data_IF_550083130264
#
_entry.id   IF_550083130264
#
_cell.length_a   1.000
_cell.length_b   1.000
_cell.length_c   1.000
_cell.angle_alpha   90.00
_cell.angle_beta   90.00
_cell.angle_gamma   90.00
#
_symmetry.space_group_name_H-M   'P 1'
#
loop_
_entity.id
_entity.type
_entity.pdbx_description
1 polymer ?
#
# COMPACT_ATOMS: atom_id res chain seq x y z
N UNK A 1 -37.36 21.84 16.55
CA UNK A 1 -36.36 21.24 17.34
C UNK A 1 -34.84 21.59 16.94
N UNK A 2 -33.95 22.20 17.63
CA UNK A 2 -32.84 22.53 17.62
C UNK A 2 -31.98 21.23 17.84
N UNK A 3 -30.70 20.75 17.19
CA UNK A 3 -30.11 19.70 17.10
C UNK A 3 -28.98 20.54 18.04
N UNK A 4 -28.70 19.19 19.12
CA UNK A 4 -27.75 19.29 20.15
C UNK A 4 -26.07 19.04 19.41
N UNK A 5 -25.50 20.60 18.79
CA UNK A 5 -24.54 20.39 18.41
C UNK A 5 -23.25 19.32 18.71
N UNK A 6 -23.50 19.55 19.83
CA UNK A 6 -22.33 19.16 20.83
C UNK A 6 -22.28 17.43 21.20
N UNK A 7 -23.64 17.06 21.59
CA UNK A 7 -24.13 15.65 21.38
C UNK A 7 -24.17 14.88 20.18
N UNK A 8 -24.35 15.38 19.14
CA UNK A 8 -24.10 14.95 17.69
C UNK A 8 -22.86 14.93 17.54
N UNK A 9 -21.80 15.64 17.61
CA UNK A 9 -20.14 15.87 17.27
C UNK A 9 -19.60 14.36 17.91
N UNK A 10 -20.27 14.28 19.34
CA UNK A 10 -19.33 13.53 19.97
C UNK A 10 -19.90 11.97 19.86
N UNK A 11 -21.22 11.79 18.99
CA UNK A 11 -21.38 10.67 18.65
C UNK A 11 -20.57 9.97 17.20
N UNK A 12 -20.90 10.94 16.76
CA UNK A 12 -20.12 11.34 15.11
C UNK A 12 -18.56 10.97 15.53
N UNK A 13 -18.06 11.17 16.63
CA UNK A 13 -16.61 11.05 17.01
C UNK A 13 -16.41 9.39 17.33
N UNK A 14 -17.32 9.26 17.76
CA UNK A 14 -17.17 7.84 18.43
C UNK A 14 -17.47 6.88 17.43
N UNK A 15 -18.88 6.69 16.52
CA UNK A 15 -18.72 6.30 15.20
C UNK A 15 -17.81 6.47 13.91
N UNK A 16 -16.68 7.33 13.75
CA UNK A 16 -15.63 7.50 13.14
C UNK A 16 -14.39 6.60 13.98
N UNK A 17 -14.51 6.72 15.08
CA UNK A 17 -13.25 6.16 15.85
C UNK A 17 -13.65 4.21 16.06
N UNK A 18 -14.56 3.76 15.82
CA UNK A 18 -15.06 2.75 15.44
C UNK A 18 -15.01 1.65 14.25
N UNK A 19 -15.32 2.95 13.34
CA UNK A 19 -15.10 2.43 11.60
C UNK A 19 -13.71 2.57 11.68
N UNK A 20 -12.98 2.95 11.85
CA UNK A 20 -11.03 3.48 11.52
C UNK A 20 -10.84 2.16 11.84
N UNK A 21 -11.04 1.71 13.65
CA UNK A 21 -10.81 0.66 14.42
C UNK A 21 -11.06 -0.89 13.11
N UNK A 22 -12.70 -0.76 13.25
CA UNK A 22 -12.91 -1.93 11.86
C UNK A 22 -12.00 -1.57 10.43
N UNK A 23 -11.61 -0.85 9.83
CA UNK A 23 -10.74 -0.52 8.81
C UNK A 23 -9.35 -1.25 8.97
N UNK A 24 -8.88 -0.89 10.16
CA UNK A 24 -7.57 -1.53 10.60
C UNK A 24 -7.28 -2.56 10.75
N UNK A 25 -8.33 -3.56 11.16
CA UNK A 25 -8.46 -4.69 11.40
C UNK A 25 -8.62 -5.17 10.32
N UNK A 26 -9.40 -4.93 9.58
CA UNK A 26 -9.98 -5.57 8.10
C UNK A 26 -8.74 -5.37 7.02
N UNK A 27 -7.94 -4.53 6.95
CA UNK A 27 -6.49 -4.05 6.08
C UNK A 27 -5.39 -4.71 7.08
N UNK A 28 -5.30 -4.89 8.14
CA UNK A 28 -4.16 -5.95 8.44
C UNK A 28 -4.62 -7.48 8.02
N UNK A 29 -5.81 -7.73 8.32
CA UNK A 29 -5.97 -9.34 8.17
C UNK A 29 -5.62 -9.25 6.71
N UNK A 30 -6.57 -8.72 5.62
CA UNK A 30 -6.04 -8.77 3.94
C UNK A 30 -4.63 -9.22 4.34
N UNK A 31 -3.65 -8.35 4.66
CA UNK A 31 -2.35 -8.19 4.44
C UNK A 31 -1.36 -9.53 5.09
N UNK A 32 -1.80 -9.56 6.37
CA UNK A 32 -1.36 -11.29 6.95
C UNK A 32 -1.90 -12.25 6.23
N UNK A 33 -2.98 -12.11 5.64
CA UNK A 33 -3.82 -14.05 5.00
C UNK A 33 -3.09 -14.26 3.83
N UNK A 34 -3.01 -13.16 2.63
CA UNK A 34 -2.87 -13.15 1.95
C UNK A 34 -1.23 -13.26 1.21
N UNK A 35 -0.86 -13.64 0.14
CA UNK A 35 0.34 -13.39 0.09
C UNK A 35 0.51 -12.44 -1.14
N UNK A 36 1.85 -11.37 -1.12
CA UNK A 36 1.98 -10.78 -1.76
C UNK A 36 1.39 -10.45 -3.26
N UNK A 37 1.69 -11.70 -4.10
CA UNK A 37 1.01 -12.25 -5.38
C UNK A 37 -0.06 -12.28 -5.20
N UNK A 38 -0.66 -12.65 -4.62
CA UNK A 38 -2.41 -12.45 -4.15
C UNK A 38 -3.11 -11.19 -4.35
N UNK A 39 -2.28 -10.31 -3.75
CA UNK A 39 -2.98 -9.13 -3.34
C UNK A 39 -2.47 -8.39 -4.34
N UNK A 40 -1.65 -8.66 -5.54
CA UNK A 40 -1.57 -8.03 -7.05
C UNK A 40 -2.29 -8.19 -7.91
N UNK A 41 -2.42 -9.35 -7.72
CA UNK A 41 -3.37 -10.13 -8.81
C UNK A 41 -5.00 -9.72 -8.12
N UNK A 42 -5.17 -8.70 -7.24
CA UNK A 42 -6.39 -8.34 -6.49
C UNK A 42 -6.43 -6.65 -6.87
N UNK A 43 -5.51 -6.19 -7.44
CA UNK A 43 -4.83 -5.28 -7.57
C UNK A 43 -4.87 -4.02 -6.54
N UNK A 44 -4.26 -4.47 -5.37
CA UNK A 44 -4.39 -3.44 -4.18
C UNK A 44 -2.93 -3.93 -3.30
N UNK A 45 -2.12 -4.81 -4.64
CA UNK A 45 -0.56 -4.50 -4.09
C UNK A 45 0.39 -4.58 -5.10
N UNK A 46 1.38 -3.91 -5.25
CA UNK A 46 2.63 -4.04 -6.49
C UNK A 46 3.65 -4.66 -5.82
N UNK A 47 4.36 -5.24 -6.38
CA UNK A 47 5.63 -6.54 -5.85
C UNK A 47 6.50 -6.50 -7.41
N UNK A 48 7.63 -6.78 -6.59
CA UNK A 48 9.30 -6.36 -7.30
C UNK A 48 9.19 -5.15 -8.02
N UNK A 49 9.08 -4.50 -7.00
CA UNK A 49 9.44 -2.49 -7.18
C UNK A 49 11.16 -2.50 -6.63
N UNK A 50 11.15 -1.28 -7.50
CA UNK A 50 12.51 -0.79 -6.96
C UNK A 50 13.04 0.48 -7.58
N UNK A 51 13.74 0.86 -6.17
CA UNK A 51 13.75 2.73 -6.03
C UNK A 51 14.44 2.85 -7.24
N UNK A 52 13.70 3.71 -7.89
CA UNK A 52 13.80 4.47 -9.15
C UNK A 52 14.92 6.00 -8.82
N UNK A 53 14.06 6.35 -7.80
CA UNK A 53 14.57 7.93 -7.44
C UNK A 53 14.64 8.19 -5.67
N UNK A 54 15.51 8.76 -5.10
CA UNK A 54 14.83 9.60 -3.74
C UNK A 54 15.73 10.66 -3.56
N UNK A 55 14.76 11.28 -3.08
CA UNK A 55 14.92 13.08 -3.03
C UNK A 55 13.89 13.67 -1.89
N UNK A 56 14.60 14.43 -1.25
CA UNK A 56 14.13 15.35 -0.08
C UNK A 56 12.68 16.42 -0.71
N UNK A 57 11.57 16.57 -0.69
CA UNK A 57 10.55 16.82 -0.75
C UNK A 57 10.04 17.94 -0.07
N UNK A 58 8.90 18.94 -0.46
CA UNK A 58 8.55 19.61 0.09
C UNK A 58 8.32 19.09 1.82
N UNK A 59 8.33 20.14 2.34
CA UNK A 59 8.94 19.91 4.43
C UNK A 59 9.44 19.55 4.89
N UNK A 60 10.76 18.85 4.02
CA UNK A 60 11.82 17.84 4.32
C UNK A 60 10.96 16.43 4.12
N UNK A 61 9.89 15.92 3.13
CA UNK A 61 9.61 14.59 3.48
C UNK A 61 10.39 13.70 2.76
N UNK A 62 10.91 12.76 2.83
CA UNK A 62 11.36 11.92 1.55
C UNK A 62 10.15 11.56 0.46
N UNK A 63 10.67 12.00 -0.57
CA UNK A 63 10.07 11.30 -1.94
C UNK A 63 10.75 10.38 -2.55
N UNK A 64 10.10 9.18 -2.50
CA UNK A 64 10.94 7.72 -3.17
C UNK A 64 9.63 7.77 -4.53
N UNK A 65 10.74 7.42 -5.53
CA UNK A 65 10.00 6.68 -7.33
C UNK A 65 10.21 5.10 -6.68
N UNK A 66 9.55 4.37 -7.47
CA UNK A 66 9.48 3.22 -7.53
C UNK A 66 9.12 2.42 -8.65
N UNK A 67 9.67 1.85 -9.25
CA UNK A 67 9.80 1.56 -10.84
C UNK A 67 9.83 -0.23 -10.80
N UNK A 68 9.03 -1.16 -11.83
CA UNK A 68 9.52 -2.29 -11.44
C UNK A 68 10.79 -2.54 -12.00
N UNK A 69 10.99 -3.95 -11.22
CA UNK A 69 12.54 -4.46 -10.97
C UNK A 69 13.02 -4.97 -12.33
N UNK A 70 13.91 -4.52 -13.70
CA UNK A 70 14.47 -4.48 -14.59
C UNK A 70 14.51 -6.09 -14.88
N UNK A 71 15.17 -7.44 -13.80
CA UNK A 71 15.40 -8.44 -13.97
C UNK A 71 13.67 -8.93 -13.83
N UNK A 72 12.78 -8.69 -13.17
CA UNK A 72 11.33 -9.77 -13.45
C UNK A 72 10.42 -8.57 -14.53
N UNK A 73 11.42 -8.03 -15.40
CA UNK A 73 10.05 -7.37 -16.49
C UNK A 73 10.40 -8.55 -17.54
N UNK A 74 10.01 -8.71 -18.54
CA UNK A 74 10.02 -9.19 -19.93
C UNK A 74 9.65 -8.46 -20.78
N UNK A 75 10.81 -8.37 -21.75
CA UNK A 75 10.75 -7.11 -22.61
C UNK A 75 9.71 -6.97 -24.07
N UNK A 76 8.31 -7.87 -23.25
CA UNK A 76 7.06 -7.60 -23.90
C UNK A 76 6.30 -6.35 -24.10
N UNK A 77 6.28 -5.52 -22.72
CA UNK A 77 6.02 -4.43 -22.73
C UNK A 77 6.83 -3.27 -23.18
N UNK A 78 6.48 -3.51 -25.08
CA UNK A 78 7.44 -2.74 -25.66
C UNK A 78 6.62 -1.35 -25.86
N UNK A 79 7.10 -0.24 -24.88
CA UNK A 79 6.47 1.30 -24.97
C UNK A 79 6.91 1.88 -24.06
N UNK A 80 8.21 2.80 -24.09
CA UNK A 80 8.44 3.60 -23.07
C UNK A 80 8.14 3.71 -21.60
N UNK A 81 9.11 2.93 -20.69
CA UNK A 81 9.10 2.44 -19.79
C UNK A 81 8.32 0.99 -19.32
N UNK A 82 9.09 0.00 -18.35
CA UNK A 82 8.10 -1.36 -18.05
C UNK A 82 6.92 -0.78 -17.17
N UNK A 83 6.03 -1.15 -17.55
CA UNK A 83 4.45 -0.28 -17.13
C UNK A 83 3.78 -1.14 -15.72
N UNK A 84 3.86 -0.61 -14.90
CA UNK A 84 3.45 -1.43 -13.38
C UNK A 84 2.10 -2.18 -14.19
N UNK A 85 2.06 -3.08 -13.64
CA UNK A 85 0.82 -4.08 -13.64
C UNK A 85 -0.64 -3.76 -13.31
N UNK A 86 -1.67 -3.72 -13.76
CA UNK A 86 -2.99 -3.03 -13.57
C UNK A 86 -3.33 -3.39 -12.04
N UNK A 87 -3.59 -1.79 -11.07
CA UNK A 87 -3.57 -1.57 -10.12
C UNK A 87 -5.07 -1.17 -10.12
N UNK A 88 -6.05 -1.01 -8.49
CA UNK A 88 -6.62 0.25 -8.06
C UNK A 88 -5.76 1.53 -7.21
N UNK A 89 -4.86 1.56 -7.25
CA UNK A 89 -3.75 2.62 -6.28
C UNK A 89 -3.67 3.16 -7.09
N UNK A 90 -4.15 4.94 -6.13
CA UNK A 90 -4.17 6.01 -6.88
C UNK A 90 -3.99 7.47 -6.09
N UNK A 91 -3.37 8.39 -6.81
CA UNK A 91 -3.29 9.63 -5.69
C UNK A 91 -3.74 9.57 -4.29
N UNK A 92 -3.01 9.82 -3.51
CA UNK A 92 -4.24 10.39 -2.19
C UNK A 92 -4.23 8.78 -1.06
N UNK A 93 -3.91 7.68 -2.10
CA UNK A 93 -4.34 6.27 -1.03
C UNK A 93 -2.68 6.07 -0.05
N UNK A 94 -2.91 5.72 0.73
CA UNK A 94 -2.16 5.76 2.18
C UNK A 94 -1.63 4.32 1.84
N UNK A 95 -0.52 4.39 1.45
CA UNK A 95 -0.08 2.75 1.18
C UNK A 95 1.54 2.40 2.43
N UNK A 96 1.45 1.14 2.85
CA UNK A 96 2.59 0.55 3.20
C UNK A 96 3.51 0.06 2.48
N UNK A 97 4.70 0.42 2.30
CA UNK A 97 5.93 0.12 1.74
C UNK A 97 6.91 -0.70 2.56
N UNK A 98 7.28 -2.56 2.39
CA UNK A 98 7.98 -3.41 3.06
C UNK A 98 8.55 -3.77 2.11
N UNK A 99 10.01 -4.21 2.03
CA UNK A 99 11.01 -5.22 2.02
C UNK A 99 10.40 -6.46 1.31
N UNK A 100 9.99 -6.79 0.00
CA UNK A 100 9.75 -8.55 -0.56
C UNK A 100 10.58 -9.30 0.18
N UNK A 101 9.81 -10.37 0.38
CA UNK A 101 10.38 -11.96 1.44
C UNK A 101 10.52 -12.06 -0.21
N UNK A 102 12.04 -12.79 0.51
CA UNK A 102 13.10 -13.69 -0.35
C UNK A 102 12.09 -15.06 -1.08
N UNK A 103 11.73 -14.82 -2.34
CA UNK A 103 11.61 -16.21 -2.91
C UNK A 103 12.24 -17.27 -2.43
N UNK A 104 11.91 -18.01 -1.42
CA UNK A 104 13.17 -19.38 -1.01
C UNK A 104 13.94 -18.84 0.38
N UNK A 105 13.55 -18.97 1.48
CA UNK A 105 14.58 -19.12 2.56
C UNK A 105 13.53 -19.19 3.32
N UNK A 106 13.58 -20.53 4.26
CA UNK A 106 13.49 -20.82 5.74
C UNK A 106 15.06 -20.28 5.84
N UNK A 107 14.98 -19.26 6.80
CA UNK A 107 15.90 -19.03 7.48
C UNK A 107 16.54 -19.84 8.55
N UNK A 108 17.38 -20.71 8.21
CA UNK A 108 17.78 -21.98 8.87
C UNK A 108 18.36 -21.37 10.50
N UNK A 109 17.85 -21.11 11.61
CA UNK A 109 17.91 -20.97 13.09
C UNK A 109 19.35 -21.43 13.02
N UNK A 110 20.68 -20.39 13.14
CA UNK A 110 21.57 -20.59 13.96
C UNK A 110 21.03 -20.59 15.65
#
# INVERSE_FOLDING_TARGET
MAVDVPAFAQNQLSLLAAELAAEIAESSALVSLHSPQALQRAGVALTNLTLTSQRTGLGGKTVLELGPDPATTTSSSSGNGADLPEHGIRVGDIVIVAEQPAAGGVKKRE
#
